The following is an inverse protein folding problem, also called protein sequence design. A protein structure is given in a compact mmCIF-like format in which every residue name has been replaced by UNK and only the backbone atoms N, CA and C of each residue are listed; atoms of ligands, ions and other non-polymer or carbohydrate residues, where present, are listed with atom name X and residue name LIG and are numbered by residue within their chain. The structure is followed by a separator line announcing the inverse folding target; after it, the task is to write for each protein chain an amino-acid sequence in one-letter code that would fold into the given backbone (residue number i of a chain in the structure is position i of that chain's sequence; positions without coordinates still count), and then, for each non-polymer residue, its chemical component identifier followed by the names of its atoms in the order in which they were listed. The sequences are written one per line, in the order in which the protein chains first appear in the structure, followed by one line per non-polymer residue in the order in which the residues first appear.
data_IF_641748490481
#
_entry.id   IF_641748490481
#
_cell.length_a   1.000
_cell.length_b   1.000
_cell.length_c   1.000
_cell.angle_alpha   90.00
_cell.angle_beta   90.00
_cell.angle_gamma   90.00
#
_symmetry.space_group_name_H-M   'P 1'
#
loop_
_entity.id
_entity.type
_entity.pdbx_description
1 polymer ?
#
# COMPACT_ATOMS: atom_id res chain seq x y z
N UNK A 1 -4.17 36.35 -6.47
CA UNK A 1 -5.93 36.38 -5.62
C UNK A 1 -6.11 35.17 -5.88
N UNK A 2 -6.99 34.87 -4.76
CA UNK A 2 -7.12 33.36 -4.32
C UNK A 2 -6.93 32.01 -4.64
N UNK A 3 -5.79 31.40 -3.76
CA UNK A 3 -5.82 30.09 -3.23
C UNK A 3 -7.12 29.54 -2.99
N UNK A 4 -6.75 28.65 -3.95
CA UNK A 4 -8.48 27.02 -3.81
C UNK A 4 -8.37 25.77 -3.52
N UNK A 5 -6.98 25.56 -2.46
CA UNK A 5 -6.89 23.95 -1.70
C UNK A 5 -8.27 23.64 -1.91
N UNK A 6 -9.74 22.93 -2.51
CA UNK A 6 -10.65 22.81 -2.02
C UNK A 6 -10.31 21.48 -0.94
N UNK A 7 -9.75 21.87 0.75
CA UNK A 7 -10.15 20.03 1.03
C UNK A 7 -11.66 19.72 1.00
N UNK A 8 -11.01 18.00 0.43
CA UNK A 8 -12.16 17.44 0.34
C UNK A 8 -13.30 17.44 1.46
N UNK A 9 -14.99 18.10 1.01
CA UNK A 9 -15.51 18.69 1.82
C UNK A 9 -16.45 17.27 2.35
N UNK A 10 -16.05 17.46 3.87
CA UNK A 10 -16.58 16.43 4.63
C UNK A 10 -18.33 16.67 4.85
N UNK A 11 -19.01 16.61 3.62
CA UNK A 11 -20.88 16.31 3.55
C UNK A 11 -20.87 14.34 3.59
N UNK A 12 -21.89 13.68 3.50
CA UNK A 12 -22.78 12.79 3.32
C UNK A 12 -22.30 12.43 1.89
N UNK A 13 -21.44 12.57 1.20
CA UNK A 13 -21.31 11.94 -0.14
C UNK A 13 -21.28 10.21 -0.45
N UNK A 14 -21.40 9.96 -1.51
CA UNK A 14 -21.20 8.36 -0.99
C UNK A 14 -19.09 8.20 -1.22
N UNK A 15 -18.55 9.04 -1.57
CA UNK A 15 -16.84 9.73 -1.60
C UNK A 15 -16.54 9.38 -0.19
N UNK A 16 -17.00 10.37 0.34
CA UNK A 16 -16.83 10.49 1.70
C UNK A 16 -16.97 9.67 3.21
N UNK A 17 -17.72 8.53 2.44
CA UNK A 17 -18.84 7.57 3.36
C UNK A 17 -17.55 6.46 3.34
N UNK A 18 -17.34 6.15 1.81
CA UNK A 18 -15.99 5.52 1.43
C UNK A 18 -14.65 5.44 1.91
N UNK A 19 -14.68 6.64 1.77
CA UNK A 19 -13.19 7.37 2.91
C UNK A 19 -13.43 7.29 4.61
N UNK A 20 -14.51 7.59 4.74
CA UNK A 20 -14.58 7.04 6.82
C UNK A 20 -14.01 5.46 6.71
N UNK A 21 -14.94 4.76 5.99
CA UNK A 21 -14.60 3.16 6.10
C UNK A 21 -13.28 2.46 5.95
N UNK A 22 -12.67 3.33 5.00
CA UNK A 22 -11.32 3.03 5.03
C UNK A 22 -10.28 3.33 5.83
N UNK A 23 -10.52 4.68 6.40
CA UNK A 23 -9.70 5.02 7.69
C UNK A 23 -10.19 4.11 8.67
N UNK A 24 -11.15 3.97 9.18
CA UNK A 24 -11.62 3.12 10.05
C UNK A 24 -11.14 1.60 10.01
N UNK A 25 -11.43 1.11 8.80
CA UNK A 25 -10.70 -0.31 8.48
C UNK A 25 -9.46 -0.15 8.90
N UNK A 26 -8.29 0.92 9.16
CA UNK A 26 -7.21 1.25 8.86
C UNK A 26 -6.16 0.60 10.48
N UNK A 27 -7.03 1.35 11.22
CA UNK A 27 -7.02 1.40 12.45
C UNK A 27 -6.30 0.20 13.31
N UNK A 28 -4.94 -0.05 13.79
CA UNK A 28 -3.99 -0.98 13.74
C UNK A 28 -2.88 -0.29 15.24
N UNK A 29 -2.65 -1.02 16.43
CA UNK A 29 -1.22 -0.52 16.55
C UNK A 29 0.13 -0.27 16.30
N UNK A 30 0.02 -1.06 14.73
CA UNK A 30 1.22 -1.71 14.53
C UNK A 30 1.99 -0.03 13.41
N UNK A 31 2.93 0.34 13.79
CA UNK A 31 3.80 1.77 13.19
C UNK A 31 5.16 1.31 12.71
N UNK A 32 5.80 2.26 11.65
CA UNK A 32 6.40 2.16 11.00
C UNK A 32 7.22 3.94 11.05
N UNK A 33 8.02 3.60 11.30
CA UNK A 33 8.80 4.59 11.25
C UNK A 33 8.02 6.26 12.37
N UNK A 34 7.34 5.67 13.30
CA UNK A 34 6.13 6.38 14.00
C UNK A 34 5.05 6.82 13.20
N UNK A 35 4.79 6.12 11.45
CA UNK A 35 3.76 6.48 10.75
C UNK A 35 2.95 5.23 11.36
N UNK A 36 1.37 5.79 11.43
CA UNK A 36 0.20 4.73 11.21
C UNK A 36 0.19 4.29 9.92
N UNK A 37 -0.65 2.80 9.69
CA UNK A 37 -1.41 2.77 7.89
C UNK A 37 -1.95 3.99 7.73
N UNK A 38 -3.10 4.12 8.63
CA UNK A 38 -3.90 5.56 8.37
C UNK A 38 -3.34 6.76 8.27
N UNK A 39 -2.17 7.10 8.86
CA UNK A 39 -1.40 8.26 8.46
C UNK A 39 -1.18 8.70 7.32
N UNK A 40 -0.24 7.13 7.11
CA UNK A 40 0.56 6.93 5.94
C UNK A 40 -0.72 7.34 4.51
N UNK A 41 -1.23 6.55 4.99
CA UNK A 41 -2.54 6.45 3.49
C UNK A 41 -3.29 7.49 3.61
N UNK A 42 -3.64 8.86 4.11
CA UNK A 42 -3.82 9.69 4.50
C UNK A 42 -3.19 10.98 3.44
N UNK A 43 -2.00 11.27 3.67
CA UNK A 43 -0.73 11.76 3.74
C UNK A 43 -0.50 10.99 1.98
N UNK A 44 -0.15 9.82 1.79
CA UNK A 44 0.41 9.92 0.36
C UNK A 44 -0.65 9.21 -0.44
N UNK A 45 -2.16 9.27 -0.12
CA UNK A 45 -3.28 8.78 -0.94
C UNK A 45 -4.21 10.12 -1.00
N UNK A 46 -4.70 10.33 0.10
CA UNK A 46 -5.88 11.01 0.09
C UNK A 46 -5.64 12.50 0.44
N UNK A 47 -4.74 13.20 0.97
CA UNK A 47 -4.16 14.54 0.68
C UNK A 47 -3.27 14.65 -0.74
N UNK A 48 -3.16 13.57 -1.37
CA UNK A 48 -2.67 13.70 -3.02
C UNK A 48 -3.32 13.71 -3.84
N UNK A 49 -3.50 15.25 -4.52
CA UNK A 49 -4.31 15.66 -5.66
C UNK A 49 -4.29 14.93 -6.95
N UNK A 50 -3.59 14.00 -7.25
CA UNK A 50 -3.57 13.12 -8.13
C UNK A 50 -4.17 12.12 -8.26
N UNK A 51 -4.52 11.97 -6.54
CA UNK A 51 -5.15 10.57 -6.95
C UNK A 51 -6.71 10.79 -6.87
N UNK A 52 -7.82 10.01 -8.13
CA UNK A 52 -8.41 10.61 -7.83
C UNK A 52 -9.98 9.79 -7.42
N UNK A 53 -11.18 10.23 -7.47
CA UNK A 53 -12.02 9.02 -6.86
C UNK A 53 -12.40 8.62 -6.92
N UNK A 54 -11.71 7.95 -8.55
CA UNK A 54 -12.32 6.99 -9.67
C UNK A 54 -11.13 5.76 -8.53
N UNK A 55 -9.86 6.16 -8.39
CA UNK A 55 -8.52 5.36 -8.12
C UNK A 55 -9.33 4.65 -6.63
N UNK A 56 -9.63 5.89 -5.91
CA UNK A 56 -10.38 5.02 -5.15
C UNK A 56 -11.66 3.80 -4.77
N UNK A 57 -12.36 4.43 -5.85
CA UNK A 57 -13.47 3.17 -6.48
C UNK A 57 -12.62 2.33 -6.72
N UNK A 58 -11.61 2.11 -7.02
CA UNK A 58 -10.88 1.19 -8.02
C UNK A 58 -10.36 0.19 -6.72
N UNK A 59 -9.86 0.83 -5.82
CA UNK A 59 -8.86 0.38 -4.94
C UNK A 59 -10.27 -0.40 -4.12
N UNK A 60 -11.28 0.04 -3.51
CA UNK A 60 -12.81 -0.52 -2.98
C UNK A 60 -13.19 -1.81 -3.81
N UNK A 61 -12.70 -1.86 -4.91
CA UNK A 61 -12.98 -2.98 -5.72
C UNK A 61 -12.36 -4.10 -6.00
N UNK A 62 -11.02 -3.95 -5.59
CA UNK A 62 -10.31 -5.03 -5.59
C UNK A 62 -10.53 -6.30 -5.43
N UNK A 63 -10.77 -7.52 -5.95
CA UNK A 63 -10.76 -8.47 -5.18
C UNK A 63 -9.45 -9.33 -4.48
N UNK A 64 -9.76 -10.30 -3.79
CA UNK A 64 -8.68 -10.97 -2.94
C UNK A 64 -7.58 -11.70 -3.94
N UNK A 65 -7.90 -12.43 -5.24
CA UNK A 65 -7.16 -13.19 -6.67
C UNK A 65 -6.34 -12.45 -6.83
N UNK A 66 -6.60 -11.00 -7.38
CA UNK A 66 -6.13 -9.90 -8.19
C UNK A 66 -4.94 -9.46 -7.33
N UNK A 67 -4.82 -10.16 -6.44
CA UNK A 67 -3.39 -9.21 -5.12
C UNK A 67 -3.15 -10.64 -4.92
N UNK A 68 -3.15 -12.14 -4.93
CA UNK A 68 -2.66 -13.18 -5.01
C UNK A 68 -1.39 -13.32 -5.42
N UNK A 69 -0.48 -13.60 -4.40
CA UNK A 69 0.67 -14.40 -5.48
C UNK A 69 1.09 -15.94 -6.05
N UNK A 70 1.90 -16.31 -6.83
CA UNK A 70 1.84 -17.67 -7.12
C UNK A 70 2.07 -18.15 -6.22
N UNK A 71 2.06 -19.67 -6.17
CA UNK A 71 2.16 -20.48 -5.52
C UNK A 71 4.19 -20.69 -5.08
N UNK A 72 4.59 -20.41 -6.01
CA UNK A 72 6.32 -20.61 -6.16
C UNK A 72 6.68 -19.22 -5.55
N UNK A 73 5.65 -18.19 -5.54
CA UNK A 73 6.21 -17.08 -4.70
C UNK A 73 6.17 -17.26 -3.29
N UNK A 74 4.88 -17.45 -3.07
CA UNK A 74 4.37 -17.68 -1.41
C UNK A 74 5.48 -18.99 -0.59
N UNK A 75 5.90 -19.86 -1.50
CA UNK A 75 6.81 -20.86 -0.67
C UNK A 75 8.25 -20.04 -0.89
N UNK A 76 8.37 -19.13 -1.55
CA UNK A 76 9.98 -18.87 -1.82
C UNK A 76 10.14 -17.75 -0.83
N UNK A 77 8.94 -16.96 -0.41
CA UNK A 77 8.91 -15.85 0.36
C UNK A 77 9.22 -16.54 1.73
N UNK A 78 8.36 -17.78 2.58
CA UNK A 78 8.01 -18.24 3.57
C UNK A 78 9.56 -18.97 3.71
N UNK A 79 10.03 -19.87 3.14
CA UNK A 79 11.33 -20.41 3.60
C UNK A 79 12.88 -19.23 3.41
N UNK A 80 12.73 -18.06 2.52
CA UNK A 80 13.71 -16.99 2.75
C UNK A 80 13.49 -15.96 4.11
N UNK A 81 12.48 -15.88 4.58
CA UNK A 81 11.77 -14.92 5.75
C UNK A 81 11.19 -15.86 6.72
N UNK A 82 12.04 -16.23 7.74
CA UNK A 82 11.19 -17.10 8.81
C UNK A 82 10.39 -16.16 9.61
N UNK A 83 8.99 -16.44 9.83
CA UNK A 83 7.97 -15.66 10.48
C UNK A 83 7.59 -14.36 9.88
N UNK A 84 7.72 -14.43 8.21
CA UNK A 84 7.37 -13.21 7.49
C UNK A 84 6.26 -12.42 7.20
N UNK A 85 4.91 -12.93 7.96
CA UNK A 85 3.74 -12.61 8.35
C UNK A 85 3.88 -12.16 9.88
N UNK A 86 4.99 -12.33 10.59
CA UNK A 86 5.34 -11.33 11.75
C UNK A 86 5.64 -10.43 11.66
N UNK A 87 6.44 -9.70 10.64
CA UNK A 87 7.10 -8.96 10.12
C UNK A 87 5.82 -7.45 10.12
N UNK A 88 6.39 -6.53 11.04
CA UNK A 88 5.79 -5.11 11.37
C UNK A 88 5.48 -4.33 10.24
N UNK A 89 6.95 -4.59 8.79
CA UNK A 89 6.30 -4.22 7.47
C UNK A 89 5.03 -4.87 6.88
N UNK A 90 4.97 -6.48 7.03
CA UNK A 90 3.61 -7.27 6.43
C UNK A 90 2.65 -7.20 7.12
N UNK A 91 2.68 -6.68 8.40
CA UNK A 91 1.26 -6.69 9.46
C UNK A 91 0.77 -4.83 8.76
N UNK A 92 1.70 -4.38 8.89
CA UNK A 92 1.73 -2.65 8.18
C UNK A 92 0.46 -2.75 6.91
N UNK A 93 1.37 -3.32 5.87
CA UNK A 93 0.81 -3.25 4.36
C UNK A 93 -0.75 -4.34 4.55
N UNK A 94 -0.61 -4.87 5.11
CA UNK A 94 -1.95 -6.18 5.44
C UNK A 94 -3.22 -5.34 5.82
N UNK A 95 -2.78 -4.24 6.77
CA UNK A 95 -4.00 -3.07 7.10
C UNK A 95 -4.33 -2.55 5.97
N UNK A 96 -3.22 -1.77 5.83
CA UNK A 96 -3.24 -0.71 4.47
C UNK A 96 -4.58 -1.37 2.76
N UNK A 97 -4.14 -2.56 2.52
CA UNK A 97 -4.97 -3.21 1.75
C UNK A 97 -6.11 -4.05 2.12
N UNK A 98 -6.47 -4.74 3.63
CA UNK A 98 -7.48 -4.64 3.94
C UNK A 98 -8.87 -3.28 4.08
N UNK A 99 -7.90 -1.98 4.49
CA UNK A 99 -8.42 -0.68 4.49
C UNK A 99 -8.73 -0.49 3.64
N UNK A 100 -8.19 -0.10 2.17
CA UNK A 100 -9.29 0.33 1.00
C UNK A 100 -9.87 -1.04 0.10
N UNK A 101 -9.24 -2.35 0.38
CA UNK A 101 -10.20 -3.62 -0.02
C UNK A 101 -11.68 -3.40 0.56
N UNK A 102 -11.95 -3.72 2.15
CA UNK A 102 -12.41 -4.10 2.48
C UNK A 102 -12.36 -5.47 2.87
N UNK A 103 -11.09 -6.34 2.58
CA UNK A 103 -10.99 -7.62 2.74
C UNK A 103 -10.49 -8.16 4.06
N UNK A 104 -10.38 -9.23 4.31
CA UNK A 104 -10.06 -9.81 5.93
C UNK A 104 -8.34 -9.60 5.38
N UNK A 105 -7.45 -9.00 6.77
CA UNK A 105 -6.66 -8.96 7.35
C UNK A 105 -5.57 -10.43 6.88
N UNK A 106 -6.40 -11.29 7.52
CA UNK A 106 -6.37 -13.58 7.29
C UNK A 106 -6.11 -13.28 6.02
N UNK A 107 -7.10 -12.95 5.24
CA UNK A 107 -7.16 -13.70 4.00
C UNK A 107 -6.14 -13.20 2.88
N UNK A 108 -5.55 -11.93 3.15
CA UNK A 108 -4.96 -10.92 2.55
C UNK A 108 -3.27 -11.54 3.12
N UNK A 109 -3.08 -11.83 4.36
CA UNK A 109 -1.98 -12.57 4.66
C UNK A 109 -1.57 -13.92 4.14
N UNK A 110 -2.43 -14.43 4.08
CA UNK A 110 -2.31 -15.99 3.67
C UNK A 110 -2.08 -16.31 1.89
N UNK A 111 -2.90 -14.93 1.25
CA UNK A 111 -2.86 -15.00 0.14
C UNK A 111 -1.30 -14.24 -0.74
N UNK A 112 -0.77 -13.04 0.06
CA UNK A 112 0.24 -12.28 -0.08
C UNK A 112 0.87 -12.50 0.94
N UNK A 113 1.41 -13.23 1.14
CA UNK A 113 2.68 -13.88 2.43
C UNK A 113 4.07 -12.89 2.02
N UNK A 114 4.20 -12.58 0.87
CA UNK A 114 5.87 -11.62 1.00
C UNK A 114 5.14 -9.94 0.57
N UNK A 115 3.80 -9.76 0.89
CA UNK A 115 3.73 -8.30 1.03
C UNK A 115 4.17 -7.58 2.05
N UNK A 116 5.10 -6.48 1.94
CA UNK A 116 5.72 -5.69 3.37
C UNK A 116 7.20 -6.25 3.03
N UNK A 117 7.93 -7.17 1.64
CA UNK A 117 8.95 -7.29 2.12
C UNK A 117 9.79 -6.64 1.05
N UNK A 118 11.36 -6.34 0.88
CA UNK A 118 11.87 -6.22 -0.55
C UNK A 118 12.35 -7.25 -1.32
N UNK A 119 12.28 -6.72 -2.67
CA UNK A 119 12.24 -7.96 -3.66
C UNK A 119 11.04 -8.06 -4.67
N UNK A 120 11.23 -9.07 -5.32
CA UNK A 120 10.06 -9.68 -6.11
C UNK A 120 10.56 -10.62 -7.04
N UNK A 121 9.48 -11.67 -7.90
CA UNK A 121 10.09 -12.60 -8.71
C UNK A 121 11.01 -11.77 -9.34
N UNK A 122 11.17 -11.21 -9.87
CA UNK A 122 12.46 -10.54 -10.62
C UNK A 122 13.58 -10.77 -10.33
N UNK A 123 13.46 -10.23 -8.96
CA UNK A 123 14.61 -9.47 -8.03
C UNK A 123 14.84 -10.90 -6.96
N UNK A 124 16.03 -10.94 -7.22
CA UNK A 124 16.61 -12.18 -6.39
C UNK A 124 16.67 -12.44 -4.85
N UNK A 125 16.52 -11.16 -4.39
CA UNK A 125 16.92 -10.79 -3.05
C UNK A 125 15.27 -10.50 -1.92
N UNK A 126 14.74 -11.37 -1.28
CA UNK A 126 13.44 -11.24 -0.58
C UNK A 126 14.56 -10.78 0.83
N UNK A 127 14.20 -9.91 1.40
CA UNK A 127 14.69 -9.45 2.61
C UNK A 127 13.52 -8.59 3.42
N UNK A 128 13.76 -8.14 4.53
CA UNK A 128 13.22 -7.40 5.49
C UNK A 128 13.79 -6.36 5.38
N UNK A 129 13.02 -5.30 5.33
CA UNK A 129 14.02 -3.56 5.24
C UNK A 129 14.47 -3.70 6.86
N UNK A 130 15.76 -3.09 6.66
CA UNK A 130 16.39 -3.29 7.75
C UNK A 130 16.47 -1.76 8.57
N UNK A 131 15.55 -0.83 8.28
CA UNK A 131 15.34 0.25 9.19
C UNK A 131 14.09 0.65 8.93
N UNK A 132 13.34 1.37 9.66
CA UNK A 132 11.98 2.02 10.08
C UNK A 132 12.02 2.72 8.90
N UNK A 133 12.25 3.61 8.41
CA UNK A 133 12.46 4.56 7.50
C UNK A 133 12.27 3.85 6.13
N UNK A 134 13.03 2.60 6.05
CA UNK A 134 12.92 1.90 4.64
C UNK A 134 11.98 0.90 4.96
N UNK A 135 11.45 0.27 5.45
CA UNK A 135 10.33 -0.30 5.80
C UNK A 135 8.90 0.73 5.51
N UNK A 136 9.03 2.03 6.00
CA UNK A 136 7.81 2.64 5.63
C UNK A 136 7.80 3.30 3.94
N UNK A 137 8.53 3.21 3.69
CA UNK A 137 8.91 3.51 1.64
C UNK A 137 8.62 1.75 1.12
N UNK A 138 9.10 0.51 1.47
CA UNK A 138 8.80 -0.45 1.04
C UNK A 138 6.95 -0.63 1.45
N UNK A 139 7.12 -0.27 2.52
CA UNK A 139 5.08 -0.50 2.44
C UNK A 139 4.41 0.22 1.62
N UNK A 140 4.52 1.30 1.25
CA UNK A 140 4.01 1.98 0.61
C UNK A 140 4.08 1.61 -1.01
N UNK A 141 5.29 1.76 -1.02
CA UNK A 141 5.90 1.26 -2.71
C UNK A 141 5.28 -0.12 -2.79
N UNK A 142 4.83 -1.46 -1.80
CA UNK A 142 4.27 -3.01 -1.99
C UNK A 142 2.71 -2.03 -2.42
N UNK A 143 2.09 -1.73 -1.09
CA UNK A 143 0.54 -0.74 -1.30
C UNK A 143 0.65 -1.01 -2.83
N UNK A 144 1.27 0.37 -3.08
CA UNK A 144 0.49 0.95 -4.30
C UNK A 144 1.07 -0.21 -5.53
N UNK A 145 2.21 -0.85 -5.86
CA UNK A 145 2.46 -2.07 -6.90
C UNK A 145 1.38 -3.15 -6.82
N UNK A 146 0.76 -3.27 -5.53
CA UNK A 146 -0.22 -4.75 -6.00
C UNK A 146 -1.02 -4.10 -6.19
N UNK A 147 -1.26 -3.05 -6.02
CA UNK A 147 -2.84 -2.49 -6.13
C UNK A 147 -2.84 -1.84 -7.95
N UNK A 148 -1.52 -1.82 -8.16
CA UNK A 148 -1.34 -1.87 -9.85
C UNK A 148 -1.34 -2.96 -10.13
N UNK A 149 -0.86 -4.16 -9.89
CA UNK A 149 -0.79 -5.23 -10.19
C UNK A 149 -2.43 -5.90 -10.48
N UNK A 150 -3.16 -5.53 -9.22
CA UNK A 150 -4.72 -5.88 -9.42
C UNK A 150 -5.43 -5.05 -10.02
N UNK A 151 -5.17 -4.39 -11.19
CA UNK A 151 -5.99 -2.99 -12.01
C UNK A 151 -6.11 -1.48 -11.51
N UNK A 152 -5.33 -1.38 -10.14
CA UNK A 152 -5.61 0.29 -9.78
C UNK A 152 -4.63 0.70 -10.78
N UNK A 153 -4.79 1.59 -11.95
CA UNK A 153 -4.13 1.87 -12.78
C UNK A 153 -4.05 3.36 -12.65
N UNK A 154 -2.44 3.71 -12.26
CA UNK A 154 -2.46 5.00 -12.38
C UNK A 154 -2.22 5.53 -11.01
N UNK A 155 -2.33 5.10 -10.19
CA UNK A 155 -1.72 4.85 -8.26
C UNK A 155 0.00 5.26 -8.40
N UNK A 156 0.40 4.26 -8.66
CA UNK A 156 1.84 4.71 -9.10
C UNK A 156 2.32 5.46 -9.54
N UNK A 157 1.93 6.08 -10.22
CA UNK A 157 2.10 7.17 -11.31
C UNK A 157 2.11 8.39 -10.38
N UNK A 158 0.51 8.43 -9.42
CA UNK A 158 0.10 9.64 -8.47
C UNK A 158 1.38 9.72 -7.41
N UNK A 159 1.37 8.29 -6.97
CA UNK A 159 2.29 8.74 -5.63
C UNK A 159 3.68 8.53 -5.91
N UNK A 160 4.45 8.14 -7.00
CA UNK A 160 5.76 7.92 -7.43
C UNK A 160 6.10 8.69 -8.27
N UNK A 161 5.36 9.37 -8.88
CA UNK A 161 5.70 10.17 -10.51
C UNK A 161 5.99 8.66 -11.74
N UNK A 162 5.65 7.61 -11.20
CA UNK A 162 6.09 6.87 -12.00
C UNK A 162 5.40 5.72 -11.95
N UNK A 163 4.91 4.77 -13.21
CA UNK A 163 4.11 3.47 -13.17
C UNK A 163 4.52 2.32 -13.24
N UNK A 164 6.17 2.79 -13.28
CA UNK A 164 6.61 1.48 -13.89
C UNK A 164 7.29 1.05 -11.95
N UNK A 165 6.96 -0.33 -12.02
CA UNK A 165 8.33 -0.84 -10.58
C UNK A 165 9.95 -0.69 -10.32
N UNK A 166 9.83 -0.74 -11.31
CA UNK A 166 11.69 -0.58 -11.27
C UNK A 166 11.92 0.60 -10.84
N UNK A 167 11.23 1.79 -11.66
CA UNK A 167 11.63 2.89 -11.52
C UNK A 167 10.72 3.31 -10.23
N UNK A 168 9.80 3.41 -9.60
CA UNK A 168 9.16 3.63 -8.93
C UNK A 168 9.85 2.89 -7.34
N UNK A 169 10.36 2.09 -7.19
CA UNK A 169 11.53 1.27 -6.38
C UNK A 169 12.74 2.15 -6.38
N UNK A 170 13.40 2.36 -7.30
CA UNK A 170 14.60 3.31 -7.50
C UNK A 170 14.13 4.84 -7.29
N UNK A 171 13.03 5.44 -7.31
CA UNK A 171 12.22 6.86 -6.37
C UNK A 171 12.44 6.53 -4.92
N UNK A 172 11.71 5.55 -4.46
CA UNK A 172 11.46 5.23 -3.10
C UNK A 172 13.29 4.71 -2.26
N UNK A 173 14.30 4.12 -3.05
CA UNK A 173 15.18 3.93 -2.13
C UNK A 173 16.15 5.62 -2.64
N UNK A 174 16.03 6.79 -3.05
CA UNK A 174 16.44 7.41 -3.39
C UNK A 174 15.51 8.71 -2.03
N UNK A 175 14.53 8.40 -1.73
CA UNK A 175 14.27 9.30 -0.95
C UNK A 175 13.05 10.01 -1.43
N UNK A 176 12.82 10.08 -2.66
CA UNK A 176 12.23 11.05 -3.92
C UNK A 176 10.43 11.00 -4.43
N UNK A 177 10.02 10.08 -3.02
CA UNK A 177 8.62 9.71 -3.40
C UNK A 177 7.62 10.91 -2.76
N UNK A 178 6.86 11.38 -3.44
CA UNK A 178 6.16 12.86 -3.54
C UNK A 178 5.00 12.70 -2.09
N UNK A 179 4.92 12.11 -1.10
CA UNK A 179 4.03 12.30 0.35
C UNK A 179 4.94 12.39 1.32
#
# INVERSE_FOLDING_TARGET
MTDATHPRAVGDTPSALRIREMLARMDSPVRLAGDSPRALFRRAVLDNPRVSDEMLAAMDAVPLDALASTSAVRERAVQRIPKIRQLDTHQFCVVMIAGVTGLSRSSISDAVPDLGVMGGANLLLFHAPRSPRLGRGTALHDFTDYLRWAGVAGLNKAVWGAENDVLSALIMFVGGGRF
#
